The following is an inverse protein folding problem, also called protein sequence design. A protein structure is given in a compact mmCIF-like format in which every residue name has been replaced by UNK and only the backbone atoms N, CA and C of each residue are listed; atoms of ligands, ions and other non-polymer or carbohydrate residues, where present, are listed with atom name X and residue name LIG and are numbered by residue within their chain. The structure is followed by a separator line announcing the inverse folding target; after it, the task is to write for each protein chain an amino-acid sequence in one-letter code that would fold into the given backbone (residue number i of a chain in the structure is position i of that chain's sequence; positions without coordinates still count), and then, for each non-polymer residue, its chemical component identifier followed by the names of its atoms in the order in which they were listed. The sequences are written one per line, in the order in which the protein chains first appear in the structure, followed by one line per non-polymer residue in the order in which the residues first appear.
data_IF_029559612364
#
_entry.id   IF_029559612364
#
_cell.length_a   1.000
_cell.length_b   1.000
_cell.length_c   1.000
_cell.angle_alpha   90.00
_cell.angle_beta   90.00
_cell.angle_gamma   90.00
#
_symmetry.space_group_name_H-M   'P 1'
#
loop_
_entity.id
_entity.type
_entity.pdbx_description
1 polymer ?
#
# COMPACT_ATOMS: atom_id res chain seq x y z
N UNK A 1 -12.19 10.39 27.70
CA UNK A 1 -13.58 10.01 26.90
C UNK A 1 -13.23 11.35 25.96
N UNK A 2 -13.46 11.10 24.38
CA UNK A 2 -13.38 12.12 23.40
C UNK A 2 -14.78 11.91 23.26
N UNK A 3 -15.79 12.78 23.80
CA UNK A 3 -17.23 12.74 23.51
C UNK A 3 -17.35 13.95 22.95
N UNK A 4 -18.29 14.17 21.53
CA UNK A 4 -18.68 15.48 20.83
C UNK A 4 -19.93 15.44 21.25
N UNK A 5 -20.43 16.67 22.00
CA UNK A 5 -21.54 17.32 22.23
C UNK A 5 -22.13 18.39 21.10
N UNK A 6 -23.16 17.50 20.28
CA UNK A 6 -23.71 18.89 19.33
C UNK A 6 -25.52 18.89 19.53
N UNK A 7 -25.44 20.55 20.40
CA UNK A 7 -26.60 20.61 21.17
C UNK A 7 -27.49 21.89 19.84
N UNK A 8 -29.16 20.94 19.51
CA UNK A 8 -29.70 21.68 18.81
C UNK A 8 -30.94 21.59 19.93
N UNK A 9 -31.89 22.60 20.24
CA UNK A 9 -32.82 22.35 20.89
C UNK A 9 -33.67 21.45 21.27
N UNK A 10 -32.83 20.79 22.67
CA UNK A 10 -33.78 19.72 23.32
C UNK A 10 -33.37 18.01 23.26
N UNK A 11 -32.70 17.81 22.28
CA UNK A 11 -31.80 16.33 22.41
C UNK A 11 -30.56 16.41 22.37
N UNK A 12 -29.91 16.22 23.47
CA UNK A 12 -28.69 15.62 23.82
C UNK A 12 -27.95 14.65 23.40
N UNK A 13 -27.52 14.58 21.77
CA UNK A 13 -27.13 13.61 20.88
C UNK A 13 -25.75 13.02 21.83
N UNK A 14 -24.95 11.89 22.41
CA UNK A 14 -23.54 11.59 22.69
C UNK A 14 -23.49 10.91 22.00
N UNK A 15 -21.99 11.72 20.90
CA UNK A 15 -21.98 10.58 19.91
C UNK A 15 -20.19 10.42 20.35
N UNK A 16 -19.98 9.14 20.13
CA UNK A 16 -18.31 8.82 19.91
C UNK A 16 -17.68 9.50 19.32
N UNK A 17 -16.61 10.28 19.35
CA UNK A 17 -15.59 10.96 18.32
C UNK A 17 -15.62 9.58 16.82
N UNK A 18 -15.75 10.55 15.72
CA UNK A 18 -15.28 10.01 14.66
C UNK A 18 -13.52 9.21 14.31
N UNK A 19 -12.46 9.66 14.68
CA UNK A 19 -11.69 8.74 15.27
C UNK A 19 -11.42 7.63 15.92
N UNK A 20 -12.60 7.28 16.83
CA UNK A 20 -12.74 6.13 17.74
C UNK A 20 -13.79 4.85 16.80
N UNK A 21 -14.69 5.35 16.17
CA UNK A 21 -15.70 4.94 15.61
C UNK A 21 -14.62 4.30 13.89
N UNK A 22 -13.42 4.93 14.05
CA UNK A 22 -12.60 4.45 12.65
C UNK A 22 -11.57 3.06 13.19
N UNK A 23 -11.22 3.61 14.12
CA UNK A 23 -10.28 2.30 14.94
C UNK A 23 -11.23 1.21 15.00
N UNK A 24 -12.79 1.00 15.46
CA UNK A 24 -12.93 -0.09 15.95
C UNK A 24 -13.41 -1.14 14.46
N UNK A 25 -13.19 -0.32 13.79
CA UNK A 25 -13.33 -0.84 12.05
C UNK A 25 -12.35 -1.60 11.60
N UNK A 26 -11.25 -0.63 12.18
CA UNK A 26 -9.53 -0.97 11.60
C UNK A 26 -9.23 -2.24 12.48
N UNK A 27 -9.50 -2.58 13.54
CA UNK A 27 -9.54 -3.82 14.58
C UNK A 27 -10.01 -4.73 13.58
N UNK A 28 -11.22 -4.58 13.61
CA UNK A 28 -12.26 -5.93 13.22
C UNK A 28 -11.25 -6.01 11.45
N UNK A 29 -10.64 -5.10 10.76
CA UNK A 29 -10.34 -5.37 9.45
C UNK A 29 -8.96 -6.27 9.60
N UNK A 30 -8.03 -5.68 10.30
CA UNK A 30 -6.92 -6.34 10.61
C UNK A 30 -6.99 -8.04 11.14
N UNK A 31 -8.30 -8.25 12.25
CA UNK A 31 -8.76 -9.37 12.83
C UNK A 31 -8.83 -10.91 11.39
N UNK A 32 -9.86 -9.86 10.22
CA UNK A 32 -10.95 -11.03 9.29
C UNK A 32 -9.85 -10.60 8.03
N UNK A 33 -9.12 -9.94 7.47
CA UNK A 33 -8.54 -9.67 6.47
C UNK A 33 -6.87 -10.27 6.23
N UNK A 34 -6.35 -9.56 7.40
CA UNK A 34 -4.82 -9.43 7.57
C UNK A 34 -4.58 -10.73 8.72
N UNK A 35 -5.33 -11.71 9.27
CA UNK A 35 -5.00 -12.71 10.01
C UNK A 35 -3.95 -12.36 11.00
N UNK A 36 -4.30 -11.12 12.03
CA UNK A 36 -3.45 -10.69 12.92
C UNK A 36 -4.79 -10.50 14.15
N UNK A 37 -4.51 -11.15 15.92
CA UNK A 37 -5.29 -10.78 16.57
C UNK A 37 -5.01 -10.14 17.35
N UNK A 38 -5.32 -8.84 17.05
CA UNK A 38 -5.39 -7.30 17.76
C UNK A 38 -5.89 -7.40 19.32
N UNK A 39 -6.29 -8.29 19.55
CA UNK A 39 -7.53 -8.56 21.12
C UNK A 39 -6.00 -8.90 21.97
N UNK A 40 -4.88 -9.67 21.56
CA UNK A 40 -3.81 -9.97 22.47
C UNK A 40 -3.01 -9.33 22.72
N UNK A 41 -3.12 -7.29 22.94
CA UNK A 41 -2.30 -6.69 22.95
C UNK A 41 -3.35 -5.38 23.50
N UNK A 42 -2.88 -4.45 24.26
CA UNK A 42 -2.88 -3.19 24.85
C UNK A 42 -2.15 -2.16 23.23
N UNK A 43 -3.13 -1.87 22.56
CA UNK A 43 -2.81 -1.06 21.42
C UNK A 43 -2.77 0.49 21.82
N UNK A 44 -1.87 1.08 21.46
CA UNK A 44 -1.90 2.76 21.68
C UNK A 44 -1.59 3.38 20.76
N UNK A 45 -2.25 3.85 19.99
CA UNK A 45 -2.00 4.84 18.59
C UNK A 45 -2.47 6.14 19.01
N UNK A 46 -0.84 6.86 18.47
CA UNK A 46 -0.49 8.22 18.97
C UNK A 46 -0.42 9.09 17.17
N UNK A 47 -0.66 10.28 17.54
CA UNK A 47 -0.89 10.93 16.30
C UNK A 47 0.07 12.20 16.95
N UNK A 48 1.28 12.71 16.29
CA UNK A 48 2.10 13.38 16.86
C UNK A 48 1.73 14.27 16.17
N UNK A 49 1.66 16.43 17.05
CA UNK A 49 1.84 17.44 16.68
C UNK A 49 0.52 18.13 16.73
N UNK A 50 -0.22 17.24 17.83
CA UNK A 50 -1.13 17.59 18.70
C UNK A 50 -2.93 18.77 17.89
N UNK A 51 -2.52 18.32 16.04
CA UNK A 51 -3.27 18.78 15.56
C UNK A 51 -4.72 17.51 15.22
N UNK A 52 -5.94 17.82 15.95
CA UNK A 52 -7.05 16.82 15.91
C UNK A 52 -6.70 16.50 14.23
N UNK A 53 -6.58 15.13 14.47
CA UNK A 53 -6.78 13.98 12.77
C UNK A 53 -8.26 13.77 13.03
N UNK A 54 -8.76 13.96 12.60
CA UNK A 54 -10.59 14.19 12.68
C UNK A 54 -11.13 13.71 11.23
N UNK A 55 -10.67 12.21 10.88
CA UNK A 55 -11.56 12.01 9.91
C UNK A 55 -11.16 10.10 9.84
N UNK A 56 -12.24 9.70 9.35
CA UNK A 56 -11.79 7.96 8.71
C UNK A 56 -10.64 7.81 7.62
N UNK A 57 -10.49 8.95 7.27
CA UNK A 57 -9.37 9.00 6.03
C UNK A 57 -7.92 8.39 6.45
N UNK A 58 -7.91 8.53 7.61
CA UNK A 58 -6.45 7.15 7.84
C UNK A 58 -6.26 6.03 8.45
N UNK A 59 -7.71 5.25 7.93
CA UNK A 59 -8.21 3.69 8.29
C UNK A 59 -7.02 3.10 7.80
N UNK A 60 -6.21 3.31 6.53
CA UNK A 60 -5.27 2.44 5.72
C UNK A 60 -4.24 2.71 6.60
N UNK A 61 -4.07 3.80 6.77
CA UNK A 61 -2.60 4.47 7.38
C UNK A 61 -2.78 2.93 9.23
N UNK A 62 -3.97 3.76 9.77
CA UNK A 62 -4.40 2.72 10.97
C UNK A 62 -3.79 1.51 11.21
N UNK A 63 -4.18 0.67 9.91
CA UNK A 63 -3.77 -1.12 9.76
C UNK A 63 -2.96 -1.22 9.43
N UNK A 64 -2.48 -0.15 8.79
CA UNK A 64 -0.66 -0.32 8.37
C UNK A 64 0.10 -0.64 9.63
N UNK A 65 -0.10 1.08 10.59
CA UNK A 65 0.78 0.84 11.23
C UNK A 65 0.68 -0.38 12.56
N UNK A 66 -0.69 -0.75 12.69
CA UNK A 66 -0.95 -1.77 13.86
C UNK A 66 -1.12 -3.20 13.47
N UNK A 67 -0.74 -2.96 11.89
CA UNK A 67 -0.47 -4.67 11.45
C UNK A 67 1.48 -4.69 11.25
N UNK A 68 1.96 -3.66 11.06
CA UNK A 68 3.62 -3.56 11.28
C UNK A 68 4.14 -3.67 12.66
N UNK A 69 3.53 -3.58 13.74
CA UNK A 69 3.72 -2.91 15.16
C UNK A 69 3.05 -4.67 15.70
N UNK A 70 2.37 -5.50 15.38
CA UNK A 70 2.11 -6.80 15.58
C UNK A 70 2.85 -7.61 14.90
N UNK A 71 3.45 -7.69 13.81
CA UNK A 71 3.66 -8.35 12.88
C UNK A 71 5.37 -8.08 13.28
N UNK A 72 5.71 -7.40 13.53
CA UNK A 72 7.35 -6.53 13.16
C UNK A 72 8.25 -6.71 12.05
N UNK A 73 6.72 -6.16 11.19
CA UNK A 73 7.72 -5.91 9.57
C UNK A 73 7.31 -4.34 9.56
N UNK A 74 8.91 -4.13 9.10
CA UNK A 74 9.08 -2.67 8.76
C UNK A 74 8.06 -1.60 7.74
N UNK A 75 7.37 -0.60 7.89
CA UNK A 75 6.80 -0.13 7.17
C UNK A 75 7.68 0.89 6.06
N UNK A 76 7.88 0.97 4.80
CA UNK A 76 8.61 2.16 4.42
C UNK A 76 8.66 3.32 4.05
N UNK A 77 9.01 3.99 5.18
CA UNK A 77 8.91 5.20 5.19
C UNK A 77 8.93 6.62 4.27
N UNK A 78 9.43 5.89 2.98
CA UNK A 78 9.39 6.75 1.57
C UNK A 78 7.36 6.56 1.33
N UNK A 79 6.66 5.56 1.72
CA UNK A 79 5.57 5.62 1.24
C UNK A 79 4.52 6.30 2.06
N UNK A 80 3.83 7.16 1.41
CA UNK A 80 2.73 7.56 1.89
C UNK A 80 1.10 6.86 1.66
N UNK A 81 -0.14 7.44 2.24
CA UNK A 81 -1.07 6.57 2.14
C UNK A 81 -2.33 7.00 2.46
N UNK A 82 -3.48 7.55 2.23
CA UNK A 82 -4.58 7.72 2.41
C UNK A 82 -5.87 6.81 2.00
N UNK A 83 -6.75 6.89 2.61
CA UNK A 83 -8.33 6.00 2.76
C UNK A 83 -8.83 5.74 4.09
N UNK A 84 -10.26 5.41 3.75
CA UNK A 84 -11.11 4.85 4.97
C UNK A 84 -11.20 3.50 4.53
N UNK A 85 -11.41 2.88 5.66
CA UNK A 85 -11.30 1.12 5.64
C UNK A 85 -12.76 0.73 6.65
N UNK A 86 -13.55 0.63 5.07
CA UNK A 86 -14.61 -0.58 5.65
C UNK A 86 -14.50 -1.84 6.66
N UNK A 87 -15.49 -2.33 6.84
CA UNK A 87 -15.20 -3.37 7.80
C UNK A 87 -15.33 -4.73 6.87
N UNK A 88 -15.62 -4.16 6.03
CA UNK A 88 -15.14 -5.29 4.58
C UNK A 88 -14.10 -5.23 3.87
N UNK A 89 -12.92 -4.82 4.27
CA UNK A 89 -11.61 -4.47 4.18
C UNK A 89 -11.14 -3.83 2.87
N UNK A 90 -12.68 -3.24 2.29
CA UNK A 90 -12.66 -1.91 1.36
C UNK A 90 -11.40 -0.70 1.59
N UNK A 91 -10.94 -0.52 0.92
CA UNK A 91 -10.14 1.10 0.56
C UNK A 91 -11.17 1.97 0.03
N UNK A 92 -11.86 3.17 0.70
CA UNK A 92 -12.72 4.03 0.50
C UNK A 92 -12.26 5.75 0.26
N UNK A 93 -12.66 6.03 -0.93
CA UNK A 93 -12.61 7.26 -1.37
C UNK A 93 -12.46 8.36 -0.14
N UNK A 94 -11.45 9.09 -0.54
CA UNK A 94 -11.29 10.51 0.39
C UNK A 94 -11.14 11.80 0.03
N UNK A 95 -12.03 12.60 0.58
CA UNK A 95 -11.46 14.49 -0.28
C UNK A 95 -9.91 14.83 -0.14
N UNK A 96 -10.07 15.91 -0.77
CA UNK A 96 -8.63 16.38 -0.86
C UNK A 96 -7.80 15.62 -1.68
N UNK A 97 -8.12 14.92 -2.72
CA UNK A 97 -6.82 13.51 -2.66
C UNK A 97 -5.39 14.57 -3.24
N UNK A 98 -6.00 15.64 -4.22
CA UNK A 98 -4.91 16.74 -5.19
C UNK A 98 -4.32 16.89 -4.03
N UNK A 99 -4.34 18.03 -2.84
CA UNK A 99 -3.60 18.29 -1.86
C UNK A 99 -3.07 17.16 -1.08
N UNK A 100 -3.42 16.28 -0.93
CA UNK A 100 -2.85 15.39 -0.17
C UNK A 100 -1.51 14.59 -0.98
N UNK A 101 -2.04 14.20 -1.94
CA UNK A 101 -0.50 13.24 -3.00
C UNK A 101 0.52 14.93 -3.00
N UNK A 102 -0.22 16.26 -2.99
CA UNK A 102 0.95 17.05 -3.37
C UNK A 102 2.12 17.08 -1.95
N UNK A 103 0.81 17.09 -0.86
CA UNK A 103 1.75 17.39 0.47
C UNK A 103 2.94 16.34 0.27
N UNK A 104 2.20 14.67 0.40
CA UNK A 104 3.11 13.86 0.16
C UNK A 104 4.79 14.19 -0.50
N UNK A 105 4.74 14.42 -1.40
CA UNK A 105 5.42 15.07 -2.66
C UNK A 105 6.64 15.44 -2.05
N UNK A 106 6.20 16.90 -1.45
CA UNK A 106 6.96 17.79 -0.76
C UNK A 106 7.15 17.47 0.73
N UNK A 107 6.50 15.96 1.38
CA UNK A 107 7.37 15.49 1.86
C UNK A 107 8.32 14.45 1.96
N UNK A 108 8.86 14.27 0.58
CA UNK A 108 9.54 13.55 0.55
C UNK A 108 9.34 12.11 -0.05
N UNK A 109 8.27 11.79 0.03
CA UNK A 109 7.56 10.79 -0.10
C UNK A 109 7.99 10.31 -1.85
N UNK A 110 8.26 9.01 -2.02
CA UNK A 110 8.33 8.65 -3.94
C UNK A 110 7.23 7.57 -4.08
N UNK A 111 6.35 7.18 -3.12
CA UNK A 111 5.21 6.87 -3.51
C UNK A 111 3.77 7.17 -2.81
N UNK A 112 2.48 7.21 -3.35
CA UNK A 112 1.55 7.75 -2.41
C UNK A 112 0.21 6.59 -2.98
N UNK A 113 -0.10 5.73 -1.99
CA UNK A 113 -1.31 4.76 -2.13
C UNK A 113 -2.76 5.73 -2.00
N UNK A 114 -3.53 5.21 -2.85
CA UNK A 114 -4.52 6.52 -2.83
C UNK A 114 -5.84 5.41 -3.00
N UNK A 115 -7.10 5.59 -2.67
CA UNK A 115 -8.63 4.59 -2.99
C UNK A 115 -8.49 4.63 -4.52
N UNK A 116 -8.66 3.41 -4.93
CA UNK A 116 -9.23 3.37 -6.25
C UNK A 116 -10.43 4.24 -7.00
N UNK A 117 -11.28 4.80 -6.11
CA UNK A 117 -12.15 5.39 -6.64
C UNK A 117 -11.86 7.01 -6.84
N UNK A 118 -10.33 7.01 -6.14
CA UNK A 118 -9.81 8.60 -6.31
C UNK A 118 -9.14 8.69 -7.68
N UNK A 119 -8.51 7.75 -8.08
CA UNK A 119 -7.78 7.81 -8.87
C UNK A 119 -8.32 8.24 -10.17
N UNK A 120 -7.17 8.82 -10.92
CA UNK A 120 -7.40 10.04 -12.02
C UNK A 120 -5.57 9.48 -13.04
N UNK A 121 -6.45 9.69 -14.24
CA UNK A 121 -5.35 9.73 -15.44
C UNK A 121 -4.24 10.68 -15.40
N UNK A 122 -4.23 11.61 -14.52
CA UNK A 122 -3.38 13.21 -14.57
C UNK A 122 -2.38 12.48 -13.07
N UNK A 123 -2.90 11.87 -12.70
CA UNK A 123 -2.11 11.04 -11.75
C UNK A 123 -0.31 10.04 -11.86
N UNK A 124 -1.04 9.00 -13.40
CA UNK A 124 0.23 9.05 -13.86
C UNK A 124 1.35 9.62 -14.75
N UNK A 125 1.10 10.99 -14.59
CA UNK A 125 2.57 11.43 -15.09
C UNK A 125 3.37 12.28 -13.94
N UNK A 126 2.85 11.82 -12.62
CA UNK A 126 3.58 12.31 -11.26
C UNK A 126 5.09 11.85 -11.41
N UNK A 127 5.07 10.15 -11.67
CA UNK A 127 6.05 9.63 -11.68
C UNK A 127 7.41 9.82 -12.84
N UNK A 128 7.11 11.05 -13.74
CA UNK A 128 8.35 11.72 -14.48
C UNK A 128 8.87 12.35 -13.33
N UNK A 129 7.65 13.15 -11.86
CA UNK A 129 8.60 13.74 -11.14
C UNK A 129 9.00 13.41 -9.84
N UNK A 130 9.43 11.65 -9.89
CA UNK A 130 9.72 11.29 -8.74
C UNK A 130 8.90 10.58 -7.69
N UNK A 131 7.63 10.38 -8.27
CA UNK A 131 6.30 10.26 -7.28
C UNK A 131 5.57 9.33 -8.10
N UNK A 132 5.36 7.97 -7.51
CA UNK A 132 4.44 6.86 -7.93
C UNK A 132 2.83 7.10 -6.84
N UNK A 133 2.33 7.10 -8.00
CA UNK A 133 0.89 7.05 -7.10
C UNK A 133 0.64 5.47 -7.67
N UNK A 134 -0.04 5.25 -6.78
CA UNK A 134 -0.53 3.32 -6.43
C UNK A 134 -1.74 3.60 -6.28
N UNK A 135 -3.15 2.96 -6.86
CA UNK A 135 -4.36 2.49 -6.44
C UNK A 135 -4.78 1.44 -5.59
N UNK A 136 -5.14 1.47 -4.80
CA UNK A 136 -5.36 0.51 -4.18
C UNK A 136 -7.11 0.41 -3.86
N UNK A 137 -7.73 -1.03 -4.19
CA UNK A 137 -9.47 -1.27 -4.11
C UNK A 137 -9.66 -1.73 -2.54
N UNK A 138 -8.43 -2.65 -1.71
CA UNK A 138 -7.99 -3.83 -0.83
C UNK A 138 -7.35 -3.76 0.29
N UNK A 139 -7.30 -3.22 1.24
CA UNK A 139 -6.44 -3.15 2.38
C UNK A 139 -5.64 -4.31 2.64
N UNK A 140 -5.23 -5.18 1.68
CA UNK A 140 -4.34 -6.16 1.57
C UNK A 140 -3.53 -5.39 0.24
N UNK A 141 -4.05 -4.94 -0.63
CA UNK A 141 -3.16 -4.35 -1.23
C UNK A 141 -2.21 -3.04 -1.16
N UNK A 142 -2.62 -2.24 0.06
CA UNK A 142 -2.15 -0.81 0.60
C UNK A 142 -0.87 -2.09 1.52
N UNK A 143 -1.51 -3.10 2.36
CA UNK A 143 -0.01 -3.57 2.93
C UNK A 143 0.69 -4.02 2.13
N UNK A 144 0.72 -4.83 1.24
CA UNK A 144 1.64 -5.19 0.15
C UNK A 144 2.42 -4.24 -0.66
N UNK A 145 1.77 -3.26 -0.81
CA UNK A 145 2.60 -2.01 -1.36
C UNK A 145 3.21 -1.20 -0.35
N UNK A 146 3.29 -0.97 1.29
CA UNK A 146 4.08 -0.42 2.34
C UNK A 146 4.33 -1.03 2.82
N UNK A 147 4.93 -2.84 3.31
CA UNK A 147 5.39 -3.05 4.16
C UNK A 147 6.94 -3.42 3.44
N UNK A 148 8.17 -3.45 3.84
CA UNK A 148 9.61 -3.98 3.44
C UNK A 148 9.87 -5.61 3.92
N UNK A 149 9.20 -6.10 2.61
CA UNK A 149 9.34 -7.67 2.64
C UNK A 149 11.28 -7.88 2.32
N UNK A 150 11.84 -8.99 3.29
CA UNK A 150 12.76 -9.38 3.06
C UNK A 150 12.92 -9.94 1.81
N UNK A 151 14.67 -9.63 1.22
CA UNK A 151 14.60 -9.76 -0.30
C UNK A 151 14.62 -10.93 -0.61
N UNK A 152 14.92 -12.25 0.44
CA UNK A 152 14.57 -13.45 -0.30
C UNK A 152 13.22 -14.35 -0.50
N UNK A 153 11.97 -13.48 -0.15
CA UNK A 153 10.91 -13.31 -1.00
C UNK A 153 10.15 -12.78 -2.52
N UNK A 154 11.67 -11.95 -3.11
CA UNK A 154 10.95 -12.02 -4.55
C UNK A 154 11.28 -12.63 -5.00
N UNK A 155 10.44 -13.69 -6.07
CA UNK A 155 11.46 -14.21 -7.39
C UNK A 155 12.27 -13.51 -8.05
N UNK A 156 12.96 -13.51 -8.19
CA UNK A 156 14.36 -13.13 -8.78
C UNK A 156 13.97 -12.99 -10.58
N UNK A 157 12.98 -12.02 -10.71
CA UNK A 157 13.17 -12.22 -12.12
C UNK A 157 14.38 -12.06 -12.79
N UNK A 158 14.60 -12.68 -13.81
CA UNK A 158 16.35 -12.72 -14.85
C UNK A 158 15.86 -11.07 -15.08
N UNK A 159 17.46 -10.83 -14.63
CA UNK A 159 17.69 -9.09 -15.32
C UNK A 159 18.16 -9.45 -16.47
N UNK A 160 17.37 -9.14 -17.81
CA UNK A 160 17.31 -9.06 -18.90
C UNK A 160 18.71 -8.49 -19.10
N UNK A 161 19.76 -8.53 -19.44
CA UNK A 161 20.83 -7.93 -19.76
C UNK A 161 22.29 -8.76 -19.73
N UNK A 162 22.76 -9.71 -19.74
CA UNK A 162 23.99 -10.29 -20.25
C UNK A 162 23.78 -11.27 -21.50
N UNK A 163 23.74 -10.99 -22.08
CA UNK A 163 24.19 -11.86 -23.79
C UNK A 163 25.81 -12.26 -23.52
N UNK A 164 25.28 -13.09 -23.04
CA UNK A 164 26.47 -14.37 -22.82
C UNK A 164 27.54 -14.78 -24.43
N UNK A 165 27.92 -14.29 -25.42
CA UNK A 165 28.62 -14.52 -26.50
C UNK A 165 28.92 -15.80 -26.67
N UNK A 166 28.44 -16.37 -27.18
CA UNK A 166 28.44 -17.99 -27.68
C UNK A 166 29.98 -17.63 -28.20
N UNK A 167 31.09 -18.27 -28.08
CA UNK A 167 32.72 -18.54 -28.68
C UNK A 167 32.07 -19.75 -30.02
N UNK A 168 32.69 -18.76 -31.42
CA UNK A 168 32.68 -18.97 -32.69
C UNK A 168 33.50 -20.28 -33.44
N UNK A 169 32.85 -21.58 -32.32
CA UNK A 169 33.41 -22.87 -32.62
C UNK A 169 32.55 -24.20 -32.22
N UNK A 170 31.36 -24.57 -33.11
CA UNK A 170 31.01 -25.22 -33.78
C UNK A 170 29.87 -24.90 -34.91
N UNK A 171 30.67 -24.35 -35.75
CA UNK A 171 30.19 -24.28 -37.27
C UNK A 171 30.42 -25.05 -38.16
N UNK A 172 30.86 -26.70 -37.47
CA UNK A 172 31.32 -27.64 -38.44
C UNK A 172 31.16 -28.50 -37.84
N UNK A 173 29.62 -29.21 -38.35
CA UNK A 173 29.48 -30.41 -38.21
C UNK A 173 28.25 -30.80 -39.49
N UNK A 174 27.78 -30.35 -39.74
CA UNK A 174 26.58 -30.28 -41.16
C UNK A 174 26.32 -30.02 -42.52
N UNK A 175 27.79 -30.75 -43.34
CA UNK A 175 28.36 -30.30 -44.13
C UNK A 175 29.35 -31.49 -44.51
N UNK A 176 28.99 -33.04 -45.14
CA UNK A 176 29.40 -33.84 -45.82
C UNK A 176 29.40 -35.09 -45.12
N UNK A 177 28.06 -35.93 -46.17
CA UNK A 177 28.39 -37.34 -46.42
C UNK A 177 28.09 -37.42 -47.96
N UNK A 178 29.54 -37.96 -48.35
CA UNK A 178 29.48 -38.25 -49.87
C UNK A 178 28.58 -39.06 -50.64
N UNK A 179 28.58 -38.65 -52.08
CA UNK A 179 27.80 -39.63 -53.14
C UNK A 179 28.90 -40.87 -53.48
N UNK A 180 28.50 -42.04 -53.80
CA UNK A 180 28.89 -42.93 -54.60
C UNK A 180 27.61 -43.66 -55.06
N UNK A 181 28.54 -43.36 -56.37
CA UNK A 181 27.49 -43.57 -57.70
C UNK A 181 28.05 -44.89 -58.08
N UNK A 182 27.26 -45.53 -58.95
CA UNK A 182 27.71 -46.79 -60.06
C UNK A 182 27.58 -48.23 -60.04
N UNK A 183 27.33 -49.29 -60.22
CA UNK A 183 26.84 -49.52 -61.75
C UNK A 183 25.69 -50.27 -61.34
#
# INVERSE_FOLDING_TARGET
MEEEEMGGAGVTMRRRSMARSSLDNVLTVLRKYLGVRPDDYDIHVNFPGGVPVDGPSAGATMVTAIYSAITGIPVDNRVAMTGEVSIRGFVKPVGGIVAKIEAARLAGATRVIIPKDNWQATFAGLSAQGLEVLAAERIEEVIAAAILRPRTQQPETPAAGEVETLPEAVAAAAAGAPGLAVS
#
